data_IF_763825944146
#
_entry.id   IF_763825944146
#
_cell.length_a   1.000
_cell.length_b   1.000
_cell.length_c   1.000
_cell.angle_alpha   90.00
_cell.angle_beta   90.00
_cell.angle_gamma   90.00
#
_symmetry.space_group_name_H-M   'P 1'
#
loop_
_entity.id
_entity.type
_entity.pdbx_description
1 polymer ?
#
# COMPACT_ATOMS: atom_id res chain seq x y z
N UNK A 1 -55.68 35.79 -74.60
CA UNK A 1 -54.79 35.08 -75.16
C UNK A 1 -54.87 33.80 -74.82
N UNK A 2 -54.82 32.80 -75.26
CA UNK A 2 -54.37 30.93 -75.06
C UNK A 2 -53.01 30.73 -74.69
N UNK A 3 -52.48 30.51 -73.83
CA UNK A 3 -51.45 29.66 -73.18
C UNK A 3 -51.97 28.10 -73.79
N UNK A 4 -50.58 27.64 -74.65
CA UNK A 4 -50.54 26.09 -74.61
C UNK A 4 -50.01 25.70 -73.28
N UNK A 5 -50.73 24.46 -73.32
CA UNK A 5 -50.22 23.73 -72.09
C UNK A 5 -49.06 23.87 -72.05
N UNK A 6 -48.42 23.46 -72.79
CA UNK A 6 -47.12 23.14 -72.93
C UNK A 6 -45.55 24.33 -72.92
N UNK A 7 -46.40 25.66 -72.83
CA UNK A 7 -46.17 26.74 -72.35
C UNK A 7 -45.93 27.28 -71.40
N UNK A 8 -47.47 26.85 -71.20
CA UNK A 8 -47.39 26.46 -68.86
C UNK A 8 -46.20 25.85 -68.61
N UNK A 9 -46.39 24.71 -68.95
CA UNK A 9 -45.35 23.52 -68.52
C UNK A 9 -43.69 23.84 -68.28
N UNK A 10 -43.43 24.63 -69.59
CA UNK A 10 -41.74 25.29 -69.94
C UNK A 10 -41.66 26.18 -68.73
N UNK A 11 -42.91 27.43 -68.32
CA UNK A 11 -42.51 28.37 -67.52
C UNK A 11 -42.92 27.47 -66.14
N UNK A 12 -43.36 26.86 -65.85
CA UNK A 12 -43.43 26.45 -64.74
C UNK A 12 -42.22 26.18 -64.28
N UNK A 13 -41.61 24.74 -64.93
CA UNK A 13 -39.92 24.28 -64.58
C UNK A 13 -39.39 24.93 -64.75
N UNK A 14 -39.05 26.11 -65.81
CA UNK A 14 -38.20 27.16 -65.50
C UNK A 14 -38.22 27.74 -63.83
N UNK A 15 -39.61 28.47 -63.67
CA UNK A 15 -39.47 28.91 -62.55
C UNK A 15 -39.01 28.19 -61.22
N UNK A 16 -39.73 26.73 -61.21
CA UNK A 16 -38.93 25.49 -60.39
C UNK A 16 -37.38 25.18 -60.61
N UNK A 17 -36.86 25.86 -61.43
CA UNK A 17 -35.13 25.86 -61.34
C UNK A 17 -35.06 27.05 -61.02
N UNK A 18 -35.18 27.88 -61.33
CA UNK A 18 -35.07 29.15 -60.60
C UNK A 18 -34.97 28.91 -58.70
N UNK A 19 -36.35 28.62 -58.43
CA UNK A 19 -36.12 28.73 -56.78
C UNK A 19 -35.73 27.73 -56.15
N UNK A 20 -35.44 26.71 -57.40
CA UNK A 20 -34.23 25.62 -56.38
C UNK A 20 -32.48 26.25 -56.42
N UNK A 21 -31.88 26.93 -57.55
CA UNK A 21 -30.76 27.53 -57.87
C UNK A 21 -30.84 28.82 -56.41
N UNK A 22 -32.28 29.13 -56.61
CA UNK A 22 -32.31 30.41 -55.21
C UNK A 22 -32.26 30.13 -53.61
N UNK A 23 -32.49 28.54 -53.59
CA UNK A 23 -32.42 28.01 -51.88
C UNK A 23 -31.24 27.68 -51.55
N UNK A 24 -30.64 27.08 -53.11
CA UNK A 24 -29.01 26.57 -53.12
C UNK A 24 -28.16 27.21 -52.47
N UNK A 25 -28.31 28.57 -53.59
CA UNK A 25 -27.55 29.70 -53.37
C UNK A 25 -27.80 30.10 -51.41
N UNK A 26 -28.67 30.59 -51.28
CA UNK A 26 -28.75 30.60 -49.51
C UNK A 26 -28.68 29.89 -48.82
N UNK A 27 -28.66 28.50 -48.88
CA UNK A 27 -28.13 27.55 -48.64
C UNK A 27 -26.29 27.57 -48.07
N UNK A 28 -25.84 28.07 -49.05
CA UNK A 28 -24.40 27.89 -49.45
C UNK A 28 -24.07 29.37 -48.35
N UNK A 29 -24.63 30.43 -48.78
CA UNK A 29 -24.32 30.93 -47.80
C UNK A 29 -24.70 31.05 -46.22
N UNK A 30 -25.64 30.40 -45.87
CA UNK A 30 -25.52 30.15 -44.30
C UNK A 30 -24.59 29.18 -43.92
N UNK A 31 -24.14 28.32 -45.00
CA UNK A 31 -23.07 27.33 -44.45
C UNK A 31 -21.72 28.09 -44.40
N UNK A 32 -21.07 29.03 -45.60
CA UNK A 32 -20.40 29.78 -45.12
C UNK A 32 -19.85 30.66 -43.80
N UNK A 33 -21.56 31.26 -43.55
CA UNK A 33 -21.53 32.03 -42.14
C UNK A 33 -21.41 31.17 -41.26
N UNK A 34 -21.89 30.04 -41.19
CA UNK A 34 -21.82 28.41 -39.67
C UNK A 34 -20.01 28.29 -39.95
N UNK A 35 -19.46 28.09 -40.80
CA UNK A 35 -18.19 28.02 -41.06
C UNK A 35 -17.24 28.95 -40.83
N UNK A 36 -17.60 30.30 -40.70
CA UNK A 36 -16.59 31.43 -40.52
C UNK A 36 -17.04 31.65 -38.89
N UNK A 37 -18.18 31.28 -38.21
CA UNK A 37 -18.95 31.25 -36.96
C UNK A 37 -17.48 30.10 -36.14
N UNK A 38 -17.68 28.98 -36.66
CA UNK A 38 -17.02 27.65 -36.11
C UNK A 38 -15.38 28.33 -36.42
N UNK A 39 -14.96 28.50 -37.31
CA UNK A 39 -13.16 29.27 -37.19
C UNK A 39 -13.21 29.95 -36.22
N UNK A 40 -14.09 31.44 -36.17
CA UNK A 40 -13.61 32.33 -35.45
C UNK A 40 -13.96 31.78 -33.60
N UNK A 41 -15.02 30.54 -33.47
CA UNK A 41 -14.61 30.04 -32.10
C UNK A 41 -13.56 29.38 -31.65
N UNK A 42 -13.18 28.56 -32.80
CA UNK A 42 -11.67 28.17 -32.67
C UNK A 42 -10.30 28.56 -32.80
N UNK A 43 -10.36 29.66 -33.52
CA UNK A 43 -9.41 30.51 -33.01
C UNK A 43 -9.42 31.26 -32.00
N UNK A 44 -10.48 31.85 -31.18
CA UNK A 44 -10.85 32.04 -29.69
C UNK A 44 -10.43 30.96 -28.37
N UNK A 45 -10.94 29.68 -29.03
CA UNK A 45 -10.24 28.37 -28.00
C UNK A 45 -8.72 28.41 -27.89
N UNK A 46 -8.11 28.90 -29.29
CA UNK A 46 -6.74 28.49 -29.11
C UNK A 46 -6.41 29.64 -28.74
N UNK A 47 -6.48 30.84 -28.42
CA UNK A 47 -5.85 31.73 -27.71
C UNK A 47 -5.85 31.73 -26.22
N UNK A 48 -7.07 31.20 -25.93
CA UNK A 48 -7.33 31.19 -24.83
C UNK A 48 -6.41 29.64 -23.93
N UNK A 49 -6.55 28.86 -24.78
CA UNK A 49 -4.95 27.61 -24.34
C UNK A 49 -4.23 28.13 -24.54
N UNK A 50 -3.44 29.15 -25.30
CA UNK A 50 -1.96 29.41 -25.23
C UNK A 50 -1.78 30.58 -24.04
N UNK A 51 -2.78 31.32 -24.03
CA UNK A 51 -3.00 32.20 -22.73
C UNK A 51 -3.14 31.74 -21.33
N UNK A 52 -3.47 30.38 -21.38
CA UNK A 52 -3.34 29.26 -19.83
C UNK A 52 -2.01 29.07 -19.69
N UNK A 53 -1.17 28.45 -21.29
CA UNK A 53 0.06 27.96 -20.86
C UNK A 53 0.73 29.15 -20.79
N UNK A 54 0.60 29.80 -20.94
CA UNK A 54 1.94 31.34 -20.86
C UNK A 54 1.40 32.14 -19.45
N UNK A 55 0.53 31.54 -18.63
CA UNK A 55 -0.21 32.09 -17.74
C UNK A 55 0.83 32.12 -16.18
N UNK A 56 1.29 33.00 -15.55
CA UNK A 56 2.66 32.65 -14.51
C UNK A 56 2.05 31.80 -13.51
N UNK A 57 0.58 31.80 -13.06
CA UNK A 57 0.12 30.43 -12.43
C UNK A 57 0.27 29.31 -12.71
N UNK A 58 0.17 28.93 -14.24
CA UNK A 58 0.09 27.66 -15.02
C UNK A 58 2.04 27.47 -14.72
N UNK A 59 2.63 28.60 -15.09
CA UNK A 59 4.33 27.97 -15.21
C UNK A 59 4.43 27.89 -13.20
N UNK A 60 4.30 28.44 -12.43
CA UNK A 60 4.26 28.25 -10.81
C UNK A 60 4.13 27.18 -10.46
N UNK A 61 2.60 26.34 -10.74
CA UNK A 61 2.23 24.96 -10.92
C UNK A 61 3.17 24.03 -11.50
N UNK A 62 3.51 24.04 -12.46
CA UNK A 62 4.30 23.21 -13.28
C UNK A 62 5.97 23.37 -12.30
N UNK A 63 6.00 24.45 -12.39
CA UNK A 63 7.51 24.15 -11.47
C UNK A 63 7.36 23.42 -10.04
N UNK A 64 6.08 23.75 -9.50
CA UNK A 64 6.24 23.54 -8.05
C UNK A 64 5.72 21.60 -8.54
N UNK A 65 5.14 20.98 -9.74
CA UNK A 65 5.09 19.80 -10.11
C UNK A 65 6.32 18.71 -10.24
N UNK A 66 7.08 19.81 -11.29
CA UNK A 66 8.07 19.27 -11.24
C UNK A 66 9.47 19.12 -10.03
N UNK A 67 9.41 19.89 -8.89
CA UNK A 67 10.20 19.89 -7.38
C UNK A 67 9.68 19.11 -7.01
N UNK A 68 8.55 18.83 -7.30
CA UNK A 68 7.85 17.68 -6.15
C UNK A 68 7.99 16.23 -6.85
N UNK A 69 8.01 16.32 -8.12
CA UNK A 69 8.30 15.19 -9.09
C UNK A 69 9.84 14.72 -8.57
N UNK A 70 10.87 15.56 -8.62
CA UNK A 70 12.27 15.82 -8.60
C UNK A 70 12.92 15.47 -6.90
N UNK A 71 11.74 15.81 -6.32
CA UNK A 71 11.34 15.25 -4.53
C UNK A 71 11.76 14.03 -4.27
N UNK A 72 10.47 13.40 -5.32
CA UNK A 72 10.04 12.07 -5.24
C UNK A 72 11.21 11.02 -5.93
N UNK A 73 11.56 12.09 -6.64
CA UNK A 73 13.05 10.84 -7.42
C UNK A 73 13.97 10.82 -6.73
N UNK A 74 14.59 11.58 -5.64
CA UNK A 74 15.61 11.92 -4.79
C UNK A 74 15.27 11.22 -3.75
N UNK A 75 14.43 11.02 -3.25
CA UNK A 75 13.65 10.27 -2.00
C UNK A 75 13.74 9.05 -2.46
N UNK A 76 13.35 8.37 -3.78
CA UNK A 76 13.30 7.26 -4.00
C UNK A 76 14.66 6.69 -4.43
N UNK A 77 15.53 7.19 -4.76
CA UNK A 77 17.24 7.35 -4.58
C UNK A 77 17.90 6.82 -4.00
N UNK A 78 17.44 7.69 -2.77
CA UNK A 78 17.98 7.61 -1.43
C UNK A 78 17.31 6.76 -0.53
N UNK A 79 16.62 6.45 -1.03
CA UNK A 79 15.89 5.02 -0.74
C UNK A 79 16.78 3.79 -0.92
N UNK A 80 16.57 3.47 -2.29
CA UNK A 80 17.69 2.58 -2.64
C UNK A 80 18.78 2.27 -2.16
N UNK A 81 19.58 3.31 -1.73
CA UNK A 81 21.22 3.56 -1.12
C UNK A 81 21.16 2.83 0.26
N UNK A 82 19.93 3.19 0.73
CA UNK A 82 19.58 2.34 1.98
C UNK A 82 19.45 1.09 1.96
N UNK A 83 18.65 0.60 0.60
CA UNK A 83 18.29 -1.16 0.61
C UNK A 83 19.13 -1.28 0.63
N UNK A 84 20.04 -1.15 -0.14
CA UNK A 84 21.38 -1.73 -0.37
C UNK A 84 22.44 -1.78 0.38
N UNK A 85 22.73 -0.61 1.06
CA UNK A 85 23.46 -0.42 2.52
C UNK A 85 22.99 -1.24 3.74
N UNK A 86 21.64 -1.70 3.35
CA UNK A 86 20.86 -2.30 4.64
C UNK A 86 20.24 -3.80 4.94
N UNK A 87 20.49 -3.87 3.39
CA UNK A 87 20.05 -5.50 2.91
C UNK A 87 21.11 -6.31 2.93
N UNK A 88 22.59 -5.89 3.33
CA UNK A 88 23.23 -7.44 3.79
C UNK A 88 23.66 -7.30 5.04
N UNK A 89 23.09 -8.53 5.73
CA UNK A 89 23.18 -9.17 6.87
C UNK A 89 24.44 -10.51 6.26
N UNK A 90 25.36 -10.59 7.52
CA UNK A 90 26.38 -11.45 7.00
C UNK A 90 26.34 -12.32 8.56
N UNK A 91 26.74 -13.81 7.94
CA UNK A 91 26.67 -14.72 8.59
C UNK A 91 28.29 -15.10 9.83
N UNK A 92 27.76 -14.57 10.61
CA UNK A 92 28.90 -14.82 11.64
C UNK A 92 29.66 -16.17 11.54
N UNK A 93 28.82 -17.17 12.22
CA UNK A 93 29.55 -18.09 12.26
C UNK A 93 27.68 -19.65 12.01
N UNK A 94 28.18 -21.13 12.60
CA UNK A 94 27.23 -21.98 12.26
C UNK A 94 26.67 -21.68 13.81
N UNK A 95 26.74 -21.15 14.46
CA UNK A 95 26.04 -20.91 16.25
C UNK A 95 25.36 -19.84 16.58
N UNK A 96 25.40 -18.66 15.33
CA UNK A 96 24.92 -16.99 16.09
C UNK A 96 24.02 -16.80 15.39
N UNK A 97 22.83 -16.61 16.01
CA UNK A 97 21.71 -16.27 15.33
C UNK A 97 22.12 -14.76 15.15
N UNK A 98 21.78 -14.05 13.84
CA UNK A 98 21.93 -12.78 13.35
C UNK A 98 20.72 -12.43 12.94
N UNK A 99 20.18 -11.17 13.46
CA UNK A 99 19.42 -10.23 12.23
C UNK A 99 19.49 -8.48 12.09
N UNK A 100 18.60 -7.86 11.14
CA UNK A 100 18.67 -7.00 10.78
C UNK A 100 17.50 -6.11 10.40
N UNK A 101 17.30 -5.01 10.50
CA UNK A 101 15.62 -4.61 10.50
C UNK A 101 16.50 -3.63 8.73
N UNK A 102 15.19 -4.38 7.66
CA UNK A 102 15.35 -3.51 6.25
C UNK A 102 14.31 -2.02 6.55
N UNK A 103 14.98 -1.32 5.88
CA UNK A 103 13.78 -0.28 5.30
C UNK A 103 13.18 -0.34 4.48
N UNK A 104 11.34 0.29 4.92
CA UNK A 104 10.28 0.00 4.79
C UNK A 104 9.76 1.24 4.15
N UNK A 105 9.34 1.62 2.87
CA UNK A 105 8.51 2.71 2.33
C UNK A 105 7.18 2.19 2.69
N UNK A 106 6.57 3.19 3.80
CA UNK A 106 5.48 3.22 3.94
C UNK A 106 4.48 3.49 2.71
N UNK A 107 3.51 2.71 2.07
CA UNK A 107 2.80 3.59 0.81
C UNK A 107 1.97 3.27 1.59
N UNK A 108 1.05 2.83 2.01
CA UNK A 108 -0.82 2.37 2.84
C UNK A 108 -0.74 2.58 4.26
N UNK A 109 -2.07 2.44 4.31
CA UNK A 109 -2.22 2.84 5.79
C UNK A 109 -2.17 1.84 7.19
N UNK A 110 -1.01 1.34 6.91
CA UNK A 110 -0.65 0.09 7.71
C UNK A 110 0.81 0.62 7.87
N UNK A 111 1.70 -0.19 8.85
CA UNK A 111 3.36 -0.56 9.17
C UNK A 111 3.76 -1.94 8.43
N UNK A 112 4.58 -1.90 7.74
CA UNK A 112 5.20 -3.33 7.58
C UNK A 112 6.45 -2.75 8.18
N UNK A 113 6.75 -3.98 9.67
CA UNK A 113 8.33 -4.16 9.65
C UNK A 113 8.57 -5.42 8.70
N UNK A 114 9.91 -5.05 8.07
CA UNK A 114 11.32 -6.18 7.23
C UNK A 114 12.19 -6.43 8.19
N UNK A 115 12.53 -7.61 8.66
CA UNK A 115 13.76 -8.11 9.43
C UNK A 115 14.25 -8.88 8.67
N UNK A 116 16.04 -8.93 8.12
CA UNK A 116 16.47 -10.09 7.56
C UNK A 116 17.09 -10.90 8.63
N UNK A 117 16.99 -12.31 8.81
CA UNK A 117 17.63 -13.22 9.78
C UNK A 117 18.45 -14.48 9.03
N UNK A 118 19.35 -14.33 9.88
CA UNK A 118 20.27 -15.39 9.28
C UNK A 118 19.63 -16.59 10.67
N UNK A 119 19.57 -17.68 10.57
CA UNK A 119 18.93 -18.46 11.13
C UNK A 119 20.33 -19.30 11.03
N UNK A 120 21.20 -20.24 12.06
CA UNK A 120 21.90 -20.68 12.27
C UNK A 120 21.77 -22.10 12.19
N UNK A 121 22.76 -23.10 11.90
CA UNK A 121 22.79 -24.72 11.20
C UNK A 121 22.70 -25.45 12.78
N UNK A 122 23.35 -24.88 13.74
CA UNK A 122 23.80 -25.62 14.90
C UNK A 122 22.29 -24.87 16.34
N UNK A 123 21.78 -24.26 15.95
CA UNK A 123 21.17 -23.52 17.03
C UNK A 123 19.38 -23.57 16.11
N UNK A 124 18.84 -24.51 16.84
CA UNK A 124 17.43 -24.72 16.53
C UNK A 124 16.45 -22.86 17.02
N UNK A 125 15.91 -22.16 15.75
CA UNK A 125 15.32 -21.00 16.04
C UNK A 125 13.92 -21.09 15.89
N UNK A 126 12.82 -21.07 16.77
CA UNK A 126 11.57 -20.92 16.74
C UNK A 126 11.02 -19.24 16.99
N UNK A 127 10.00 -19.16 15.68
CA UNK A 127 9.17 -18.13 15.61
C UNK A 127 8.07 -18.03 16.69
N UNK A 128 7.83 -16.95 17.67
CA UNK A 128 6.80 -16.98 17.83
C UNK A 128 5.80 -15.80 18.60
N UNK A 129 4.55 -16.36 18.04
CA UNK A 129 3.67 -14.62 18.42
C UNK A 129 2.33 -14.65 19.23
N UNK A 130 2.23 -14.03 19.96
CA UNK A 130 0.89 -13.67 21.27
C UNK A 130 0.80 -12.12 21.94
N UNK A 131 -1.08 -12.74 22.34
CA UNK A 131 -1.23 -11.18 23.12
C UNK A 131 -1.21 -10.90 24.59
N UNK A 132 -0.29 -10.05 25.03
CA UNK A 132 -0.41 -10.36 26.40
C UNK A 132 -0.60 -8.85 27.25
N UNK A 133 -1.68 -8.98 28.29
CA UNK A 133 -1.93 -7.52 29.38
C UNK A 133 -0.73 -7.36 29.75
N UNK A 134 -0.26 -7.47 30.10
CA UNK A 134 1.16 -7.30 30.99
C UNK A 134 2.30 -7.10 30.79
N UNK A 135 2.03 -5.80 31.32
CA UNK A 135 3.43 -4.47 30.20
C UNK A 135 4.50 -4.63 30.89
N UNK A 136 5.36 -5.94 32.01
CA UNK A 136 6.44 -6.46 32.42
C UNK A 136 6.76 -7.28 31.33
N UNK A 137 6.09 -7.96 31.03
CA UNK A 137 6.77 -8.98 29.46
C UNK A 137 7.21 -8.38 28.49
N UNK A 138 7.85 -7.42 28.90
CA UNK A 138 8.86 -6.61 28.10
C UNK A 138 10.47 -7.35 27.94
N UNK A 139 10.21 -8.42 28.85
CA UNK A 139 11.81 -9.06 28.55
C UNK A 139 11.90 -10.45 29.18
N UNK A 140 10.83 -11.28 28.51
CA UNK A 140 10.95 -12.74 28.76
C UNK A 140 10.36 -13.46 27.64
N UNK A 141 11.15 -14.01 26.61
CA UNK A 141 11.06 -15.15 26.07
C UNK A 141 11.14 -15.97 26.76
N UNK A 142 9.77 -16.76 26.94
CA UNK A 142 9.61 -18.08 28.02
C UNK A 142 7.90 -18.34 28.62
N UNK A 143 7.58 -17.12 28.33
CA UNK A 143 6.29 -17.70 28.88
C UNK A 143 4.83 -18.48 27.93
N UNK A 144 4.96 -19.21 27.97
CA UNK A 144 4.56 -20.26 26.82
C UNK A 144 2.82 -20.02 27.22
N UNK A 145 2.42 -19.65 27.87
CA UNK A 145 0.83 -19.13 28.64
C UNK A 145 0.44 -18.61 27.76
N UNK A 146 1.34 -16.81 27.09
CA UNK A 146 0.57 -16.46 26.18
C UNK A 146 0.21 -16.77 25.06
N UNK A 147 0.40 -17.82 24.55
CA UNK A 147 -0.36 -18.29 23.31
C UNK A 147 -1.83 -19.06 23.65
N UNK A 148 -1.99 -19.51 24.43
CA UNK A 148 -3.12 -20.29 25.52
C UNK A 148 -4.36 -19.19 25.31
N UNK A 149 -4.49 -17.87 25.51
CA UNK A 149 -5.17 -16.47 26.01
C UNK A 149 -5.32 -15.50 24.94
N UNK A 150 -4.71 -15.61 23.88
CA UNK A 150 -4.83 -14.58 22.46
C UNK A 150 -6.44 -14.50 22.30
N UNK A 151 -6.79 -13.21 22.15
CA UNK A 151 -8.07 -13.24 21.76
C UNK A 151 -7.79 -13.08 19.87
N UNK A 152 -7.37 -13.93 19.65
CA UNK A 152 -6.98 -13.87 18.11
C UNK A 152 -8.29 -14.83 17.33
N UNK A 153 -8.76 -14.10 16.22
CA UNK A 153 -10.21 -15.01 15.53
C UNK A 153 -9.09 -16.01 14.77
N UNK A 154 -8.02 -16.63 14.50
CA UNK A 154 -7.97 -17.68 14.29
C UNK A 154 -6.84 -18.78 15.12
N UNK A 155 -7.46 -20.27 15.46
CA UNK A 155 -6.73 -20.91 16.34
C UNK A 155 -5.74 -21.50 15.24
N UNK A 156 -4.86 -21.12 15.09
CA UNK A 156 -3.37 -21.35 14.68
C UNK A 156 -2.73 -21.85 15.67
N UNK A 157 -1.50 -22.48 14.97
CA UNK A 157 -0.27 -22.77 15.93
C UNK A 157 0.30 -21.58 15.72
N UNK A 158 0.05 -20.71 17.12
CA UNK A 158 1.60 -19.29 17.34
C UNK A 158 2.73 -19.47 17.41
N UNK A 159 3.30 -20.93 16.80
CA UNK A 159 4.93 -21.12 17.15
C UNK A 159 4.89 -21.95 15.51
N UNK A 160 6.27 -21.48 15.08
CA UNK A 160 6.50 -22.09 13.95
C UNK A 160 8.09 -22.23 14.07
N UNK A 161 8.80 -23.82 13.70
CA UNK A 161 10.49 -23.45 13.44
C UNK A 161 10.60 -22.79 12.08
N UNK A 162 11.77 -22.04 12.83
CA UNK A 162 12.27 -21.43 11.26
C UNK A 162 13.36 -22.80 10.36
N UNK A 163 13.04 -22.47 9.44
CA UNK A 163 14.44 -22.90 8.32
C UNK A 163 15.94 -22.16 8.19
N UNK A 164 16.78 -23.36 7.98
CA UNK A 164 18.21 -23.05 8.16
C UNK A 164 18.59 -21.68 7.28
N UNK A 165 18.97 -20.55 7.24
CA UNK A 165 20.32 -20.18 6.37
C UNK A 165 19.19 -18.16 6.60
N UNK A 166 19.40 -17.48 5.55
CA UNK A 166 18.88 -16.19 5.25
C UNK A 166 17.72 -16.08 4.54
N UNK A 167 16.50 -15.39 5.77
CA UNK A 167 15.11 -15.67 5.40
C UNK A 167 14.62 -13.72 5.80
N UNK A 168 13.77 -13.39 5.00
CA UNK A 168 13.08 -11.94 5.27
C UNK A 168 11.85 -11.70 6.06
N UNK A 169 11.85 -11.99 6.90
CA UNK A 169 10.36 -12.03 8.30
C UNK A 169 10.11 -10.66 8.09
N UNK A 170 8.41 -10.27 7.31
CA UNK A 170 7.34 -9.46 7.02
C UNK A 170 6.22 -9.33 8.11
N UNK A 171 6.28 -8.48 8.77
CA UNK A 171 5.53 -8.29 9.69
C UNK A 171 4.19 -6.97 9.63
N UNK A 172 3.43 -7.10 9.67
CA UNK A 172 2.48 -6.20 8.46
C UNK A 172 1.16 -5.83 10.15
N UNK A 173 0.89 -4.67 10.08
CA UNK A 173 -0.86 -4.42 10.79
C UNK A 173 -1.11 -3.20 10.06
N UNK A 174 -2.39 -3.49 10.09
CA UNK A 174 -3.49 -2.14 9.50
C UNK A 174 -4.17 -1.33 10.28
N UNK A 175 -4.59 -0.32 9.95
CA UNK A 175 -5.37 0.76 11.48
C UNK A 175 -6.30 -0.58 11.51
N UNK A 176 -6.77 -0.02 13.14
CA UNK A 176 -8.23 -0.77 13.23
C UNK A 176 -9.35 -0.25 12.17
N UNK A 177 -10.28 -1.21 11.94
CA UNK A 177 -11.73 -1.13 11.33
C UNK A 177 -12.55 -1.86 11.89
N UNK A 178 -13.45 -1.14 12.49
CA UNK A 178 -14.79 -2.03 13.42
C UNK A 178 -14.52 -2.39 14.03
N UNK A 179 -13.71 -2.10 15.19
CA UNK A 179 -13.10 -2.96 16.09
C UNK A 179 -12.04 -3.83 16.20
N UNK A 180 -11.47 -4.14 14.30
CA UNK A 180 -10.57 -5.37 14.04
C UNK A 180 -9.11 -5.05 13.85
N UNK A 181 -8.28 -5.46 14.02
CA UNK A 181 -6.68 -4.85 14.15
C UNK A 181 -6.53 -6.31 12.57
N UNK A 182 -5.97 -6.08 11.39
CA UNK A 182 -5.42 -6.55 10.79
C UNK A 182 -4.35 -7.22 11.15
N UNK A 183 -3.06 -8.57 11.29
CA UNK A 183 -2.26 -8.87 11.33
C UNK A 183 -1.92 -10.17 10.43
N UNK A 184 -0.37 -9.71 9.69
CA UNK A 184 -0.13 -10.66 9.19
C UNK A 184 1.31 -10.63 9.61
N UNK A 185 1.65 -12.19 9.45
CA UNK A 185 3.49 -12.71 9.79
C UNK A 185 3.83 -13.66 8.59
N UNK A 186 4.81 -12.86 7.28
CA UNK A 186 5.49 -13.71 6.62
C UNK A 186 6.62 -14.24 6.47
N UNK A 187 7.35 -14.81 5.87
CA UNK A 187 8.57 -15.30 6.24
C UNK A 187 9.06 -15.48 4.69
N UNK A 188 9.67 -14.76 3.82
CA UNK A 188 10.02 -15.03 2.70
C UNK A 188 8.58 -14.86 1.93
N UNK A 189 8.22 -15.85 1.28
CA UNK A 189 6.81 -16.08 0.16
C UNK A 189 6.10 -16.32 1.22
N UNK A 190 5.89 -17.01 1.86
CA UNK A 190 5.07 -17.97 2.82
C UNK A 190 4.91 -17.14 3.77
N UNK A 191 3.24 -16.82 4.41
CA UNK A 191 2.24 -16.64 4.56
C UNK A 191 2.12 -17.47 6.57
N UNK A 192 3.06 -17.21 7.25
CA UNK A 192 2.88 -18.33 8.43
C UNK A 192 1.42 -18.08 9.22
N UNK A 193 1.26 -16.67 9.30
CA UNK A 193 -0.02 -16.35 10.31
C UNK A 193 -0.66 -15.02 9.40
N UNK A 194 -2.14 -15.39 9.37
CA UNK A 194 -3.40 -14.06 8.77
C UNK A 194 -3.88 -13.79 9.90
N UNK A 195 -4.49 -13.06 11.19
CA UNK A 195 -5.39 -12.95 11.65
C UNK A 195 -5.48 -11.76 12.22
N UNK A 196 -6.98 -11.40 12.60
CA UNK A 196 -7.48 -10.26 13.15
C UNK A 196 -7.63 -10.58 14.78
N UNK A 197 -7.06 -9.20 15.41
CA UNK A 197 -7.20 -9.15 16.93
C UNK A 197 -8.86 -7.98 16.74
N UNK A 198 -9.89 -9.01 17.44
CA UNK A 198 -11.42 -8.19 17.56
C UNK A 198 -11.29 -7.91 19.12
N UNK A 199 -11.50 -6.36 19.56
CA UNK A 199 -12.36 -6.05 20.35
C UNK A 199 -12.64 -4.66 19.57
N UNK A 200 -14.23 -4.31 20.32
CA UNK A 200 -14.96 -3.04 20.00
C UNK A 200 -14.24 -1.80 20.65
N UNK A 201 -13.16 -1.77 21.26
CA UNK A 201 -12.82 -0.34 22.11
C UNK A 201 -10.94 -0.22 21.45
N UNK A 202 -10.69 -1.36 20.61
CA UNK A 202 -9.39 -0.83 19.92
C UNK A 202 -9.59 0.38 18.80
N UNK A 203 -8.57 1.75 19.09
CA UNK A 203 -8.70 2.46 18.11
C UNK A 203 -7.20 2.47 17.42
N UNK A 204 -6.32 2.03 17.80
CA UNK A 204 -4.58 2.35 17.61
C UNK A 204 -3.61 1.31 17.95
N UNK A 205 -2.65 0.97 17.01
CA UNK A 205 -1.78 0.33 18.17
C UNK A 205 -0.39 0.91 17.46
N UNK A 206 0.64 1.20 18.52
CA UNK A 206 1.71 1.48 18.28
C UNK A 206 3.08 0.43 18.38
N UNK A 207 3.75 0.63 17.57
CA UNK A 207 4.99 0.12 17.26
C UNK A 207 6.31 -0.40 17.96
N UNK A 208 6.96 -1.11 18.73
CA UNK A 208 8.08 -1.14 18.95
C UNK A 208 9.21 -2.21 18.71
N UNK A 209 10.57 -1.97 17.65
CA UNK A 209 10.84 -2.82 17.31
C UNK A 209 12.33 -3.11 17.72
N UNK A 210 13.32 -4.03 17.65
CA UNK A 210 14.53 -3.15 18.16
C UNK A 210 14.85 -2.94 16.67
N UNK A 211 15.19 -1.12 16.78
CA UNK A 211 15.72 -0.50 15.47
C UNK A 211 17.56 -0.77 15.34
N UNK A 212 17.82 -1.71 14.70
CA UNK A 212 18.71 -2.21 14.77
C UNK A 212 19.43 -1.60 13.50
N UNK A 213 20.27 -0.16 13.64
CA UNK A 213 21.26 0.33 12.59
C UNK A 213 22.01 -0.56 12.00
N UNK A 214 22.20 -1.61 12.93
CA UNK A 214 23.52 -1.91 12.88
C UNK A 214 22.90 -4.09 13.12
N UNK A 215 23.54 -4.80 12.44
CA UNK A 215 23.36 -6.20 12.44
C UNK A 215 23.70 -6.66 14.17
N UNK A 216 22.33 -7.13 14.26
CA UNK A 216 22.15 -7.80 15.59
C UNK A 216 22.64 -8.97 15.73
N UNK A 217 23.95 -9.79 16.41
CA UNK A 217 24.28 -10.66 16.39
C UNK A 217 24.09 -11.54 18.26
N UNK A 218 23.28 -12.92 18.17
CA UNK A 218 23.14 -13.58 19.37
C UNK A 218 23.53 -14.63 19.43
N UNK A 219 24.71 -14.79 19.82
CA UNK A 219 25.78 -15.91 20.39
C UNK A 219 24.88 -17.18 21.06
N UNK A 220 25.44 -18.36 21.06
CA UNK A 220 24.43 -19.82 21.83
C UNK A 220 24.27 -19.31 23.40
N UNK A 221 25.09 -18.77 23.75
CA UNK A 221 25.07 -18.51 25.35
C UNK A 221 24.06 -17.45 25.88
N UNK A 222 23.32 -16.96 24.50
CA UNK A 222 22.49 -15.39 25.02
C UNK A 222 21.00 -15.84 24.77
N UNK A 223 20.08 -15.88 25.44
CA UNK A 223 18.67 -15.92 25.11
C UNK A 223 18.11 -15.06 23.73
N UNK A 224 17.38 -15.83 22.85
CA UNK A 224 17.13 -15.22 21.39
C UNK A 224 16.56 -13.96 21.78
N UNK A 225 16.25 -12.79 20.80
CA UNK A 225 15.57 -11.42 21.06
C UNK A 225 14.41 -11.87 20.78
N UNK A 226 13.19 -10.81 21.15
CA UNK A 226 12.05 -9.89 20.84
C UNK A 226 12.41 -9.49 19.73
N UNK A 227 11.28 -9.82 18.69
CA UNK A 227 11.70 -9.00 17.16
C UNK A 227 10.36 -7.87 17.00
N UNK A 228 9.23 -8.13 17.91
CA UNK A 228 8.48 -7.06 17.36
C UNK A 228 7.50 -6.71 18.44
N UNK A 229 7.19 -6.01 19.17
CA UNK A 229 6.24 -5.33 20.23
C UNK A 229 5.04 -4.56 19.47
N UNK A 230 3.92 -4.53 19.35
CA UNK A 230 2.78 -3.70 19.40
C UNK A 230 1.86 -3.45 20.49
N UNK A 231 2.06 -2.28 21.26
CA UNK A 231 1.11 -1.91 21.95
C UNK A 231 -0.43 -1.44 21.64
N UNK A 232 -1.12 -1.59 21.63
CA UNK A 232 -2.67 -1.78 21.19
C UNK A 232 -3.36 -0.88 22.33
N UNK A 233 -3.75 0.11 22.13
CA UNK A 233 -4.68 0.89 22.70
C UNK A 233 -5.64 0.91 22.60
N UNK A 234 -6.32 0.49 23.88
CA UNK A 234 -8.22 1.03 24.06
C UNK A 234 -8.97 1.39 24.51
N UNK A 235 -9.66 2.52 24.14
CA UNK A 235 -10.37 3.33 24.40
C UNK A 235 -10.72 4.29 26.06
N UNK A 236 -10.96 2.94 26.44
CA UNK A 236 -11.75 2.94 27.69
C UNK A 236 -10.86 1.78 29.32
N UNK A 237 -10.22 1.28 28.91
CA UNK A 237 -9.62 0.65 30.16
C UNK A 237 -8.01 1.34 29.97
N UNK A 238 -6.61 1.74 30.94
CA UNK A 238 -5.56 1.66 30.83
C UNK A 238 -5.22 0.87 31.13
N UNK A 239 -5.25 -0.13 31.09
CA UNK A 239 -4.91 -1.88 30.00
C UNK A 239 -4.52 -1.43 28.83
N UNK A 240 -3.46 -1.72 28.18
CA UNK A 240 -2.58 -1.79 27.25
C UNK A 240 -2.44 -3.56 26.65
N UNK A 241 -3.10 -3.78 25.69
CA UNK A 241 -2.66 -5.30 25.58
C UNK A 241 -1.35 -5.11 24.26
N UNK A 242 -0.60 -6.05 24.45
CA UNK A 242 0.47 -5.96 23.38
C UNK A 242 0.86 -7.29 22.43
N UNK A 243 0.51 -6.76 21.33
CA UNK A 243 0.93 -8.21 20.68
C UNK A 243 2.81 -8.46 20.52
N UNK A 244 2.96 -9.66 20.66
CA UNK A 244 4.46 -9.71 20.91
C UNK A 244 4.74 -10.78 19.63
N UNK A 245 6.25 -10.71 19.03
CA UNK A 245 6.58 -11.74 18.23
C UNK A 245 8.16 -11.52 18.44
N UNK A 246 8.65 -12.79 19.02
CA UNK A 246 9.99 -13.37 19.37
C UNK A 246 10.56 -14.20 19.16
N UNK A 247 11.62 -14.45 19.46
CA UNK A 247 12.40 -15.98 19.20
C UNK A 247 12.83 -16.80 20.32
N UNK A 248 12.88 -18.34 20.15
CA UNK A 248 13.41 -18.79 21.00
C UNK A 248 14.18 -20.27 20.59
N UNK A 249 14.64 -20.61 21.49
CA UNK A 249 15.55 -22.00 21.23
C UNK A 249 15.10 -22.88 21.34
N UNK A 250 13.28 -23.24 21.49
CA UNK A 250 12.80 -24.57 21.92
C UNK A 250 11.26 -24.34 21.58
N UNK A 251 10.74 -25.19 21.05
CA UNK A 251 9.16 -25.40 20.88
C UNK A 251 8.72 -25.08 22.23
N UNK A 252 7.39 -24.65 22.27
CA UNK A 252 6.26 -24.52 23.52
C UNK A 252 5.55 -25.51 23.40
N UNK A 253 5.72 -26.26 23.03
CA UNK A 253 4.77 -27.73 22.48
C UNK A 253 3.32 -27.57 22.76
N UNK A 254 3.16 -26.08 21.69
CA UNK A 254 1.80 -26.04 21.74
C UNK A 254 0.99 -26.95 21.27
N UNK A 255 -0.15 -27.54 21.55
CA UNK A 255 -0.97 -28.33 20.84
C UNK A 255 -2.55 -26.81 20.38
N UNK A 256 -2.52 -26.70 19.54
CA UNK A 256 -3.97 -25.87 18.80
C UNK A 256 -4.97 -26.69 19.58
N UNK A 257 -5.85 -25.59 19.87
CA UNK A 257 -7.20 -26.31 20.46
C UNK A 257 -8.01 -26.91 19.17
N UNK A 258 -8.52 -28.07 18.95
CA UNK A 258 -9.14 -28.64 17.90
C UNK A 258 -10.27 -27.40 17.80
N UNK A 259 -10.38 -27.51 16.52
CA UNK A 259 -11.51 -26.56 15.59
C UNK A 259 -13.19 -27.25 16.68
N UNK A 260 -13.57 -26.55 17.33
CA UNK A 260 -15.09 -26.98 17.24
C UNK A 260 -15.71 -27.28 15.61
N UNK A 261 -15.86 -28.82 14.87
CA UNK A 261 -16.71 -29.18 13.92
C UNK A 261 -17.98 -28.92 14.46
N UNK A 262 -18.09 -28.01 13.46
CA UNK A 262 -19.84 -27.53 13.48
C UNK A 262 -20.51 -28.27 12.33
#
# INVERSE_FOLDING_TARGET
MRFSIRSLLALTLLVALAALAWKNLVELRRMEAQIEVVRASSQAAQDRIEVQFYSPGYQQRKLEQDDIAAMALKASRQFRQLEEKYGTLESVDENTFSFRTLPSLQISEGQDVKLRLFIPANRPVWLKCGVTANETARRAPGDDQLLRTSPFTKTGPFEWRLPLGMHDLTISYRHAVDGKMPFKLQLDHDVLLETEYVDPDVRHASLSWPNAQQASHTPPDKKLPGLMRAAISLSLNRRAEHFVVWLADSSSEFAPAKEPQR
#
